data_IF_326093670043
#
_entry.id   IF_326093670043
#
_cell.length_a   1.000
_cell.length_b   1.000
_cell.length_c   1.000
_cell.angle_alpha   90.00
_cell.angle_beta   90.00
_cell.angle_gamma   90.00
#
_symmetry.space_group_name_H-M   'P 1'
#
loop_
_entity.id
_entity.type
_entity.pdbx_description
1 polymer ?
#
# COMPACT_ATOMS: atom_id res chain seq x y z
N UNK A 1 14.33 -0.55 6.69
CA UNK A 1 13.92 -0.74 4.90
C UNK A 1 12.86 -0.07 4.56
N UNK A 2 12.96 0.21 3.42
CA UNK A 2 11.84 0.46 2.52
C UNK A 2 11.30 -0.73 1.52
N UNK A 3 12.01 -1.42 1.16
CA UNK A 3 11.74 -3.09 0.86
C UNK A 3 11.93 -3.56 1.95
N UNK A 4 10.34 -4.00 1.62
CA UNK A 4 9.41 -5.26 2.92
C UNK A 4 8.43 -6.34 2.08
N UNK A 5 8.94 -7.07 2.56
CA UNK A 5 7.89 -8.56 1.94
C UNK A 5 7.26 -8.71 3.19
N UNK A 6 7.11 -8.47 4.03
CA UNK A 6 6.46 -8.31 5.45
C UNK A 6 6.44 -10.18 5.66
N UNK A 7 7.14 -10.76 5.44
CA UNK A 7 7.12 -12.13 5.99
C UNK A 7 7.41 -12.36 7.00
N UNK A 8 8.18 -11.39 7.88
CA UNK A 8 9.15 -11.62 8.98
C UNK A 8 8.59 -10.27 10.09
N UNK A 9 7.29 -9.52 9.99
CA UNK A 9 7.14 -8.27 10.68
C UNK A 9 6.67 -7.33 9.77
N UNK A 10 6.54 -6.19 9.92
CA UNK A 10 6.17 -4.66 9.43
C UNK A 10 7.29 -3.88 8.76
N UNK A 11 8.54 -4.11 9.12
CA UNK A 11 9.65 -3.48 8.62
C UNK A 11 9.37 -1.85 9.30
N UNK A 12 10.03 -0.81 8.52
CA UNK A 12 9.93 0.26 9.31
C UNK A 12 8.17 1.01 8.80
N UNK A 13 7.21 0.13 8.44
CA UNK A 13 5.98 0.53 8.06
C UNK A 13 5.31 0.75 8.98
N UNK A 14 4.33 1.81 9.75
CA UNK A 14 3.81 2.33 10.58
C UNK A 14 1.83 2.29 10.24
N UNK A 15 1.67 1.72 10.89
CA UNK A 15 -0.33 1.72 10.65
C UNK A 15 -0.52 3.38 12.09
N UNK A 16 -1.36 4.13 10.62
CA UNK A 16 -1.78 5.31 11.29
C UNK A 16 -3.23 4.92 12.46
N UNK A 17 -2.54 5.22 13.96
CA UNK A 17 -3.80 5.29 14.70
C UNK A 17 -4.55 5.83 15.15
N UNK A 18 -4.97 7.08 14.60
CA UNK A 18 -5.73 8.46 14.42
C UNK A 18 -6.42 8.49 13.07
N UNK A 19 -6.45 6.83 12.49
CA UNK A 19 -7.58 6.77 11.60
C UNK A 19 -8.94 5.61 11.85
N UNK A 20 -9.58 5.49 10.88
CA UNK A 20 -10.76 4.82 10.96
C UNK A 20 -10.87 3.04 11.53
N UNK A 21 -9.38 2.19 10.61
CA UNK A 21 -9.71 1.09 11.03
C UNK A 21 -7.77 0.89 10.58
N UNK A 22 -7.48 -0.49 11.07
CA UNK A 22 -5.70 -0.82 11.27
C UNK A 22 -5.80 -1.24 9.88
N UNK A 23 -4.34 -1.25 9.63
CA UNK A 23 -3.79 -2.33 8.79
C UNK A 23 -3.06 -3.70 9.74
N UNK A 24 -3.47 -4.96 9.39
CA UNK A 24 -2.81 -5.73 10.44
C UNK A 24 -1.84 -6.79 9.46
N UNK A 25 -0.65 -7.59 9.96
CA UNK A 25 -0.39 -8.98 9.66
C UNK A 25 -1.27 -9.65 9.26
N UNK A 26 -1.28 -10.72 8.42
CA UNK A 26 -2.62 -11.48 7.90
C UNK A 26 -1.55 -12.69 7.55
N UNK A 27 -1.74 -13.66 7.77
CA UNK A 27 -1.14 -15.05 7.59
C UNK A 27 -0.86 -15.50 6.12
N UNK A 28 0.30 -15.93 4.97
CA UNK A 28 0.14 -16.41 4.14
C UNK A 28 -0.11 -18.22 4.52
N UNK A 29 -1.02 -19.01 4.11
CA UNK A 29 -0.99 -19.88 3.96
C UNK A 29 -0.48 -21.25 4.57
N UNK A 30 -0.78 -21.02 5.82
CA UNK A 30 -0.27 -22.24 7.13
C UNK A 30 1.44 -21.48 7.34
N UNK A 31 1.60 -20.34 7.50
CA UNK A 31 2.96 -19.86 8.14
C UNK A 31 4.14 -19.85 7.27
N UNK A 32 3.67 -19.45 5.88
CA UNK A 32 4.87 -19.48 5.08
C UNK A 32 4.96 -17.50 4.40
N UNK A 33 4.59 -16.82 6.06
CA UNK A 33 5.37 -15.47 6.36
C UNK A 33 3.64 -14.69 6.08
N UNK A 34 4.07 -13.31 6.27
CA UNK A 34 2.82 -12.90 6.23
C UNK A 34 2.93 -11.38 5.15
N UNK A 35 1.62 -10.89 5.13
CA UNK A 35 1.36 -9.44 4.26
C UNK A 35 0.23 -8.43 5.17
N UNK A 36 0.17 -7.26 4.82
CA UNK A 36 -0.31 -6.35 5.31
C UNK A 36 -1.67 -6.50 4.66
N UNK A 37 -2.56 -6.44 5.58
CA UNK A 37 -4.25 -6.37 5.25
C UNK A 37 -5.01 -6.05 5.85
N UNK A 38 -6.79 -5.47 5.69
CA UNK A 38 -7.52 -5.15 5.74
C UNK A 38 -8.77 -5.66 5.36
N UNK A 39 -9.11 -6.43 6.45
CA UNK A 39 -10.59 -7.19 6.56
C UNK A 39 -11.47 -6.01 5.64
N UNK A 40 -12.23 -6.48 4.84
CA UNK A 40 -13.35 -6.30 4.01
C UNK A 40 -15.18 -5.98 4.75
N UNK A 41 -14.47 -6.11 6.31
CA UNK A 41 -16.13 -6.26 7.49
C UNK A 41 -15.51 -5.26 8.42
N UNK A 42 -14.30 -4.70 8.19
CA UNK A 42 -14.26 -3.68 9.43
C UNK A 42 -14.46 -2.12 9.06
N UNK A 43 -14.81 -1.20 10.17
CA UNK A 43 -15.19 -0.10 9.78
C UNK A 43 -16.48 0.12 8.86
N UNK A 44 -16.61 1.50 8.52
CA UNK A 44 -17.89 1.22 7.73
C UNK A 44 -17.74 1.97 6.67
N UNK A 45 -18.69 2.67 5.46
CA UNK A 45 -18.41 2.93 4.45
C UNK A 45 -17.81 3.87 4.06
N UNK A 46 -16.75 3.88 3.48
CA UNK A 46 -15.88 5.33 3.21
C UNK A 46 -15.07 5.31 4.40
N UNK A 47 -14.92 4.88 5.36
CA UNK A 47 -13.79 4.51 6.92
C UNK A 47 -12.71 4.24 5.82
N UNK A 48 -11.64 4.79 6.20
CA UNK A 48 -10.06 4.88 5.93
C UNK A 48 -9.14 4.25 6.74
N UNK A 49 -8.21 3.28 6.31
CA UNK A 49 -7.02 2.43 7.19
C UNK A 49 -5.47 3.37 6.71
N UNK A 50 -4.87 3.70 7.08
CA UNK A 50 -3.72 4.10 6.05
C UNK A 50 -2.12 3.63 6.69
N UNK A 51 -0.84 3.00 6.21
CA UNK A 51 -0.27 2.48 6.01
C UNK A 51 1.53 3.09 5.48
N UNK A 52 1.71 4.00 6.71
CA UNK A 52 2.82 4.54 6.11
C UNK A 52 4.20 4.38 6.34
N UNK A 53 4.99 5.06 5.49
CA UNK A 53 6.40 4.33 5.33
C UNK A 53 7.22 6.04 5.11
N UNK A 54 7.96 6.51 6.46
CA UNK A 54 9.01 7.92 6.24
C UNK A 54 10.18 7.45 5.35
N UNK A 55 10.27 8.23 4.61
CA UNK A 55 11.33 8.20 3.92
C UNK A 55 12.75 8.93 4.15
N UNK A 56 13.56 8.52 5.40
CA UNK A 56 14.37 9.18 6.10
C UNK A 56 16.11 9.40 5.54
N UNK A 57 15.92 7.99 4.50
CA UNK A 57 17.56 8.12 4.13
C UNK A 57 17.53 8.14 2.69
N UNK A 58 16.68 8.04 1.72
CA UNK A 58 16.85 7.96 0.41
C UNK A 58 18.02 9.30 -0.21
N UNK A 59 18.88 8.51 -0.76
CA UNK A 59 20.08 9.53 -1.24
C UNK A 59 19.15 10.46 -2.43
N UNK A 60 19.68 11.88 -2.61
CA UNK A 60 18.92 12.54 -3.67
C UNK A 60 19.29 11.80 -4.94
N UNK A 61 18.16 11.64 -5.54
CA UNK A 61 18.53 11.00 -6.85
C UNK A 61 17.01 11.55 -7.54
N UNK A 62 16.84 11.99 -9.15
CA UNK A 62 15.58 12.77 -9.54
C UNK A 62 14.50 11.48 -9.66
N UNK A 63 14.48 10.24 -9.78
CA UNK A 63 13.36 9.47 -9.76
C UNK A 63 13.39 8.37 -8.87
N UNK A 64 12.38 7.63 -8.42
CA UNK A 64 12.50 6.36 -7.70
C UNK A 64 10.96 5.24 -8.22
N UNK A 65 11.32 4.33 -8.19
CA UNK A 65 9.96 3.23 -8.79
C UNK A 65 9.60 3.08 -7.41
N UNK A 66 8.27 3.08 -7.10
CA UNK A 66 7.50 2.26 -6.42
C UNK A 66 7.17 0.81 -6.86
N UNK A 67 7.90 -0.52 -6.26
CA UNK A 67 7.26 -1.56 -6.82
C UNK A 67 6.07 -2.06 -5.64
N UNK A 68 5.21 -3.10 -5.81
CA UNK A 68 4.50 -3.47 -4.91
C UNK A 68 3.32 -4.35 -5.56
N UNK A 69 3.14 -5.52 -4.51
CA UNK A 69 2.39 -6.51 -4.88
C UNK A 69 0.98 -5.26 -3.82
N UNK A 70 -0.17 -6.33 -4.62
CA UNK A 70 -1.53 -6.01 -3.80
C UNK A 70 -2.79 -7.11 -4.39
N UNK A 71 -3.90 -7.24 -3.44
CA UNK A 71 -4.84 -7.42 -3.67
C UNK A 71 -6.01 -6.76 -3.53
N UNK A 72 -6.98 -7.20 -4.12
CA UNK A 72 -8.17 -6.99 -4.07
C UNK A 72 -9.56 -7.90 -4.43
N UNK A 73 -9.43 -8.18 -2.78
CA UNK A 73 -10.17 -9.80 -2.93
C UNK A 73 -11.81 -9.53 -2.15
N UNK A 74 -12.62 -10.28 -2.94
CA UNK A 74 -14.23 -9.71 -2.48
C UNK A 74 -14.93 -8.80 -3.21
N UNK A 75 -16.13 -9.07 -3.27
CA UNK A 75 -17.05 -8.27 -4.09
C UNK A 75 -17.12 -6.89 -3.77
N UNK A 76 -17.10 -5.87 -4.28
CA UNK A 76 -16.92 -4.19 -3.42
C UNK A 76 -16.48 -4.05 -2.29
N UNK A 77 -15.32 -4.67 -2.34
CA UNK A 77 -14.02 -4.84 -1.18
C UNK A 77 -13.77 -3.33 -0.65
N UNK A 78 -13.59 -2.61 -1.66
CA UNK A 78 -13.46 -1.00 -1.65
C UNK A 78 -12.04 -0.51 -2.16
N UNK A 79 -11.12 0.48 -2.21
CA UNK A 79 -10.33 0.58 -2.98
C UNK A 79 -9.31 0.45 -2.38
N UNK A 80 -7.67 0.36 -2.81
CA UNK A 80 -6.45 0.96 -2.38
C UNK A 80 -5.88 2.30 -3.65
N UNK A 81 -5.30 2.79 -2.32
CA UNK A 81 -4.45 4.23 -3.16
C UNK A 81 -3.60 4.21 -2.20
N UNK A 82 -2.31 5.24 -3.35
CA UNK A 82 -1.17 5.23 -2.58
C UNK A 82 -0.90 6.93 -3.06
N UNK A 83 -0.57 7.59 -1.34
CA UNK A 83 -0.13 8.97 -1.55
C UNK A 83 1.14 9.25 -1.12
N UNK A 84 2.16 10.48 -1.64
CA UNK A 84 3.10 11.11 -1.68
C UNK A 84 2.49 12.18 -0.65
N UNK A 85 4.09 12.42 0.02
CA UNK A 85 4.01 13.79 1.12
C UNK A 85 3.77 14.85 0.53
N UNK A 86 3.96 14.97 -0.52
CA UNK A 86 4.08 16.52 -1.78
C UNK A 86 3.02 16.41 -2.59
N UNK A 87 2.07 15.22 -2.77
CA UNK A 87 0.78 15.02 -3.26
C UNK A 87 -0.29 14.99 -2.13
N UNK A 88 -0.44 15.37 -1.16
CA UNK A 88 -1.08 14.63 -0.23
C UNK A 88 -2.75 14.39 -0.58
N UNK A 89 -3.03 15.43 -1.47
CA UNK A 89 -4.87 15.98 -1.41
C UNK A 89 -4.86 14.69 -3.04
N UNK A 90 -4.19 14.06 -3.84
CA UNK A 90 -4.35 13.15 -4.87
C UNK A 90 -3.14 12.32 -4.64
N UNK A 91 -4.22 10.80 -5.12
CA UNK A 91 -3.81 9.87 -4.87
C UNK A 91 -2.97 9.40 -6.28
N UNK A 92 -1.33 9.39 -6.10
CA UNK A 92 -0.89 8.77 -7.44
C UNK A 92 -1.11 7.72 -8.04
N UNK A 93 -1.86 6.83 -7.44
CA UNK A 93 -2.31 5.70 -7.85
C UNK A 93 -3.49 5.13 -7.10
N UNK A 94 -4.44 4.55 -7.65
CA UNK A 94 -5.71 4.23 -7.24
C UNK A 94 -6.18 2.84 -8.28
N UNK A 95 -6.78 1.87 -7.34
CA UNK A 95 -7.25 0.54 -7.87
C UNK A 95 -8.48 0.38 -7.11
N UNK A 96 -9.28 0.12 -8.04
CA UNK A 96 -10.70 -0.72 -6.59
C UNK A 96 -11.71 -1.73 -7.77
N UNK A 97 -10.69 -2.20 -8.78
CA UNK A 97 -11.01 -3.36 -8.89
C UNK A 97 -10.59 -5.00 -8.96
N UNK A 98 -11.02 -5.83 -8.28
CA UNK A 98 -11.10 -6.93 -7.34
C UNK A 98 -11.24 -7.92 -8.12
N UNK A 99 -12.04 -7.99 -9.37
CA UNK A 99 -13.39 -9.38 -9.78
C UNK A 99 -12.70 -10.64 -9.79
N UNK A 100 -11.32 -10.92 -10.07
CA UNK A 100 -10.58 -12.37 -9.76
C UNK A 100 -9.76 -12.70 -8.80
N UNK A 101 -9.51 -11.72 -7.71
CA UNK A 101 -9.09 -12.15 -6.59
C UNK A 101 -7.57 -12.52 -6.55
N UNK A 102 -6.75 -12.09 -7.66
CA UNK A 102 -5.79 -12.38 -7.97
C UNK A 102 -4.65 -11.44 -7.20
N UNK A 103 -3.45 -11.71 -6.97
CA UNK A 103 -2.38 -10.95 -6.36
C UNK A 103 -1.86 -10.10 -7.73
N UNK A 104 -1.55 -8.84 -7.72
CA UNK A 104 -0.97 -7.33 -8.84
C UNK A 104 0.40 -7.00 -8.64
N UNK A 105 0.68 -6.73 -9.48
CA UNK A 105 1.79 -5.66 -9.47
C UNK A 105 1.47 -4.35 -9.74
N UNK A 106 1.80 -3.35 -8.74
CA UNK A 106 1.86 -2.06 -8.91
C UNK A 106 2.86 -0.99 -8.57
N UNK A 107 2.62 -0.16 -9.96
CA UNK A 107 4.37 0.51 -10.11
C UNK A 107 3.92 1.84 -10.32
N UNK A 108 5.48 2.50 -9.43
CA UNK A 108 4.78 4.20 -9.53
C UNK A 108 5.92 4.62 -9.60
N UNK A 109 5.89 5.46 -10.65
CA UNK A 109 7.17 6.41 -10.81
C UNK A 109 7.16 7.70 -9.60
N UNK A 110 7.90 7.68 -9.27
CA UNK A 110 8.32 9.01 -8.06
C UNK A 110 9.24 10.30 -9.01
N UNK A 111 9.00 11.21 -9.18
CA UNK A 111 10.34 12.23 -9.48
C UNK A 111 10.40 12.68 -8.17
N UNK A 112 11.52 13.33 -8.15
CA UNK A 112 11.90 14.17 -7.02
C UNK A 112 11.51 15.84 -7.84
N UNK A 113 10.66 16.69 -7.36
CA UNK A 113 11.05 17.70 -7.64
C UNK A 113 11.05 18.49 -6.66
N UNK A 114 10.69 20.45 -7.14
CA UNK A 114 11.44 21.05 -5.60
C UNK A 114 10.66 20.49 -4.34
N UNK A 115 9.90 19.84 -3.95
CA UNK A 115 9.31 19.80 -3.07
C UNK A 115 9.54 18.07 -3.06
N UNK A 116 10.65 17.71 -2.13
CA UNK A 116 11.05 16.05 -1.75
C UNK A 116 9.88 14.87 -1.47
N UNK A 117 9.24 14.23 -1.96
CA UNK A 117 8.92 13.18 -1.39
C UNK A 117 9.26 12.18 0.00
N UNK A 118 8.74 12.72 1.21
CA UNK A 118 9.17 12.22 2.39
C UNK A 118 8.57 11.19 3.24
N UNK A 119 7.35 10.64 2.18
CA UNK A 119 6.73 9.52 2.54
C UNK A 119 6.00 8.85 1.50
N UNK A 120 5.70 7.51 1.89
CA UNK A 120 4.76 6.99 0.95
C UNK A 120 3.15 6.26 2.19
N UNK A 121 2.18 6.59 1.04
CA UNK A 121 0.80 6.38 2.26
C UNK A 121 0.18 5.01 1.21
N UNK A 122 0.21 4.06 1.92
CA UNK A 122 -0.83 2.99 1.12
C UNK A 122 -2.20 3.69 2.12
N UNK A 123 -3.73 3.73 1.51
CA UNK A 123 -4.41 3.65 2.20
C UNK A 123 -5.60 3.37 1.77
N UNK A 124 -5.96 2.34 2.15
CA UNK A 124 -7.58 1.32 1.52
C UNK A 124 -8.92 2.84 2.06
N UNK A 125 -9.87 2.79 1.73
CA UNK A 125 -10.97 3.26 1.63
C UNK A 125 -12.12 2.01 1.43
N UNK A 126 -12.89 1.74 2.38
CA UNK A 126 -13.93 1.05 2.98
C UNK A 126 -14.92 0.93 2.01
N UNK A 127 -15.08 -0.26 1.25
CA UNK A 127 -16.49 -0.61 0.10
C UNK A 127 -18.05 -0.54 0.48
N UNK A 128 -18.83 -1.56 -0.13
CA UNK A 128 -19.81 -2.08 0.84
C UNK A 128 -19.87 -3.19 0.82
N UNK A 129 -18.51 -4.58 0.13
CA UNK A 129 -18.46 -5.92 0.74
C UNK A 129 -18.81 -5.87 1.93
N UNK A 130 -18.62 -7.50 2.54
CA UNK A 130 -18.97 -8.30 3.57
C UNK A 130 -17.70 -9.23 3.83
N UNK A 131 -17.73 -9.34 3.02
CA UNK A 131 -15.86 -10.94 2.62
C UNK A 131 -15.42 -10.12 1.95
N UNK A 132 -13.89 -10.84 2.01
CA UNK A 132 -12.76 -10.60 1.37
C UNK A 132 -12.25 -9.63 1.72
N UNK A 133 -10.65 -8.73 1.45
CA UNK A 133 -9.71 -8.13 2.34
C UNK A 133 -9.18 -7.16 1.07
N UNK A 134 -8.69 -5.91 1.71
CA UNK A 134 -7.20 -5.57 0.44
C UNK A 134 -6.18 -5.82 1.42
N UNK A 135 -5.20 -6.20 0.50
CA UNK A 135 -3.95 -6.48 0.99
C UNK A 135 -2.77 -6.11 0.34
N UNK A 136 -1.40 -5.73 0.60
CA UNK A 136 -0.36 -5.30 0.30
C UNK A 136 0.75 -5.81 0.51
N UNK A 137 1.76 -6.00 -0.58
CA UNK A 137 3.15 -6.66 0.18
C UNK A 137 4.08 -6.75 -1.19
N UNK A 138 5.42 -7.48 -0.86
CA UNK A 138 6.71 -7.42 -1.21
C UNK A 138 6.60 -5.79 -1.93
N UNK A 139 6.55 -5.20 -1.16
CA UNK A 139 7.27 -3.43 -1.80
C UNK A 139 8.52 -3.39 -1.40
N UNK A 140 9.17 -2.63 -3.02
CA UNK A 140 10.71 -2.03 -3.10
C UNK A 140 10.14 -0.88 -3.58
N UNK A 141 11.56 -0.47 -3.70
CA UNK A 141 11.81 0.44 -4.25
C UNK A 141 12.82 0.97 -4.37
N UNK A 142 13.08 1.01 -6.21
CA UNK A 142 14.24 1.03 -7.01
C UNK A 142 14.31 2.47 -7.45
N UNK A 143 16.01 2.95 -7.58
CA UNK A 143 16.22 4.05 -7.82
C UNK A 143 16.21 4.31 -9.43
N UNK A 144 15.49 5.43 -10.26
CA UNK A 144 15.26 5.24 -11.54
C UNK A 144 13.67 5.18 -12.20
N UNK A 145 13.33 5.17 -13.12
CA UNK A 145 11.83 4.87 -13.31
C UNK A 145 12.06 3.08 -13.49
N UNK A 146 10.61 2.85 -13.63
CA UNK A 146 10.15 1.81 -13.41
C UNK A 146 10.72 0.75 -14.72
N UNK A 147 10.90 -0.24 -14.73
CA UNK A 147 11.23 -1.41 -15.49
C UNK A 147 10.19 -1.57 -16.25
N UNK A 148 10.18 -1.83 -17.67
CA UNK A 148 8.68 -2.12 -18.82
C UNK A 148 8.98 -3.82 -18.06
N UNK A 149 7.74 -4.25 -18.52
CA UNK A 149 7.36 -5.54 -18.43
C UNK A 149 7.96 -6.57 -18.96
#
# INVERSE_FOLDING_TARGET
PVDCSFSRGVCDWKQDADDDFDWNPADRDRGDGYYMAVPAFVGHKRDMGRLKLLLTDLKPKTSYCLIFTYRLAGERVGKLRVYLTNKKHTPVWEQDKGKDERWRTGKIEIFQEAETTNSITFESERGKGKTGEIAVDNVILISGLCPED
#
